data_IF_863523451232
#
_entry.id   IF_863523451232
#
_cell.length_a   1.000
_cell.length_b   1.000
_cell.length_c   1.000
_cell.angle_alpha   90.00
_cell.angle_beta   90.00
_cell.angle_gamma   90.00
#
_symmetry.space_group_name_H-M   'P 1'
#
loop_
_entity.id
_entity.type
_entity.pdbx_description
1 polymer ?
#
# COMPACT_ATOMS: atom_id res chain seq x y z
N UNK A 1 -30.58 9.16 15.15
CA UNK A 1 -28.96 8.80 14.92
C UNK A 1 -28.96 8.00 13.97
N UNK A 2 -28.17 8.34 12.68
CA UNK A 2 -27.50 7.18 11.69
C UNK A 2 -26.34 6.26 12.39
N UNK A 3 -26.50 5.29 13.00
CA UNK A 3 -25.29 4.49 12.82
C UNK A 3 -24.88 3.97 11.46
N UNK A 4 -23.80 5.26 11.05
CA UNK A 4 -22.77 4.85 10.28
C UNK A 4 -22.80 3.21 10.01
N UNK A 5 -22.67 2.61 9.01
CA UNK A 5 -22.78 1.45 9.30
C UNK A 5 -21.53 0.53 10.05
N UNK A 6 -21.83 -0.71 11.46
CA UNK A 6 -20.77 -1.24 12.10
C UNK A 6 -20.30 -2.36 10.45
N UNK A 7 -19.53 -1.64 9.82
CA UNK A 7 -18.71 -2.18 8.62
C UNK A 7 -17.74 -3.25 9.04
N UNK A 8 -16.98 -3.16 10.28
CA UNK A 8 -16.26 -4.38 10.71
C UNK A 8 -16.44 -4.48 12.47
N UNK A 9 -16.44 -5.42 12.81
CA UNK A 9 -16.64 -6.00 14.65
C UNK A 9 -15.47 -5.22 15.09
N UNK A 10 -15.04 -4.94 16.46
CA UNK A 10 -13.75 -4.76 16.94
C UNK A 10 -12.83 -5.41 16.96
N UNK A 11 -12.94 -6.60 16.65
CA UNK A 11 -11.26 -7.13 16.33
C UNK A 11 -10.82 -7.29 15.16
N UNK A 12 -11.77 -7.31 14.17
CA UNK A 12 -11.26 -7.14 13.10
C UNK A 12 -11.18 -5.95 12.42
N UNK A 13 -11.50 -4.15 13.10
CA UNK A 13 -10.78 -2.83 13.20
C UNK A 13 -9.56 -3.26 13.48
N UNK A 14 -9.40 -3.92 14.52
CA UNK A 14 -8.26 -3.58 15.23
C UNK A 14 -7.06 -4.57 14.21
N UNK A 15 -7.48 -5.54 13.96
CA UNK A 15 -6.41 -6.02 12.77
C UNK A 15 -6.18 -5.43 11.19
N UNK A 16 -7.24 -4.75 11.24
CA UNK A 16 -6.95 -4.04 9.97
C UNK A 16 -6.40 -3.07 10.13
N UNK A 17 -6.29 -2.22 11.46
CA UNK A 17 -5.16 -1.15 11.71
C UNK A 17 -3.75 -1.75 11.76
N UNK A 18 -3.56 -2.96 12.15
CA UNK A 18 -1.89 -3.93 12.41
C UNK A 18 -1.71 -4.10 10.77
N UNK A 19 -2.32 -4.69 9.99
CA UNK A 19 -1.98 -4.63 9.01
C UNK A 19 -1.74 -3.31 7.85
N UNK A 20 -2.83 -2.31 8.14
CA UNK A 20 -2.55 -1.03 7.66
C UNK A 20 -1.04 -0.89 7.61
N UNK A 21 -0.96 -0.67 9.04
CA UNK A 21 0.10 0.10 9.09
C UNK A 21 1.64 -0.54 9.02
N UNK A 22 1.84 -2.12 8.64
CA UNK A 22 2.37 -3.09 8.09
C UNK A 22 2.73 -2.88 6.75
N UNK A 23 1.50 -2.25 5.95
CA UNK A 23 1.51 -2.19 4.23
C UNK A 23 1.70 -1.13 4.30
N UNK A 24 1.57 0.22 5.02
CA UNK A 24 2.32 1.72 4.52
C UNK A 24 3.65 1.46 4.61
N UNK A 25 4.26 1.16 5.84
CA UNK A 25 5.78 0.87 5.99
C UNK A 25 6.60 0.06 4.73
N UNK A 26 5.66 -1.34 4.53
CA UNK A 26 6.76 -2.27 3.34
C UNK A 26 6.20 -1.53 1.95
N UNK A 27 5.51 -1.25 1.53
CA UNK A 27 4.85 -0.76 0.20
C UNK A 27 5.71 1.24 -0.39
N UNK A 28 5.79 2.07 1.00
CA UNK A 28 6.26 2.70 1.01
C UNK A 28 8.09 2.95 0.81
N UNK A 29 8.93 2.01 1.51
CA UNK A 29 9.90 1.32 1.00
C UNK A 29 10.23 0.84 0.09
N UNK A 30 9.49 -0.15 -0.26
CA UNK A 30 9.11 -0.53 -1.68
C UNK A 30 9.24 0.76 -2.64
N UNK A 31 7.87 1.51 -3.05
CA UNK A 31 8.47 2.58 -3.54
C UNK A 31 9.57 3.63 -3.50
N UNK A 32 10.23 4.29 -2.04
CA UNK A 32 11.21 4.38 -2.62
C UNK A 32 12.40 3.89 -3.16
N UNK A 33 12.41 2.69 -3.06
CA UNK A 33 13.54 1.29 -3.10
C UNK A 33 13.37 1.83 -4.81
N UNK A 34 12.27 1.80 -5.82
CA UNK A 34 11.79 1.90 -7.08
C UNK A 34 12.35 3.03 -7.60
N UNK A 35 11.79 4.06 -6.80
CA UNK A 35 11.96 5.37 -7.06
C UNK A 35 13.72 5.55 -7.46
N UNK A 36 14.49 5.16 -6.36
CA UNK A 36 16.51 5.03 -6.78
C UNK A 36 16.57 4.03 -7.63
N UNK A 37 15.78 3.34 -8.38
CA UNK A 37 16.30 2.40 -9.19
C UNK A 37 17.28 1.01 -9.12
N UNK A 38 16.89 0.69 -7.58
CA UNK A 38 17.48 -0.57 -6.95
C UNK A 38 17.43 -1.82 -7.75
N UNK A 39 18.97 -2.13 -7.98
CA UNK A 39 18.92 -3.45 -8.63
C UNK A 39 18.69 -4.77 -8.17
N UNK A 40 18.50 -4.59 -7.10
CA UNK A 40 17.69 -6.13 -6.32
C UNK A 40 16.12 -6.15 -6.66
N UNK A 41 15.80 -5.19 -7.52
CA UNK A 41 14.08 -4.96 -7.79
C UNK A 41 14.16 -5.37 -9.06
N UNK A 42 15.40 -5.66 -10.22
CA UNK A 42 15.11 -5.08 -11.64
C UNK A 42 14.40 -7.21 -11.38
N UNK A 43 14.12 -8.20 -10.88
CA UNK A 43 13.40 -9.14 -11.05
C UNK A 43 11.61 -8.96 -10.85
N UNK A 44 11.32 -7.97 -10.19
CA UNK A 44 10.05 -7.47 -10.08
C UNK A 44 9.37 -6.91 -11.51
N UNK A 45 10.39 -6.69 -12.64
CA UNK A 45 9.73 -5.64 -13.49
C UNK A 45 9.37 -6.94 -14.51
N UNK A 46 8.39 -6.39 -14.70
CA UNK A 46 7.70 -7.20 -16.37
C UNK A 46 8.36 -7.03 -17.71
N UNK A 47 8.89 -7.69 -17.98
CA UNK A 47 9.11 -7.48 -19.58
C UNK A 47 8.84 -8.58 -20.75
N UNK A 48 8.15 -8.60 -21.10
CA UNK A 48 7.87 -8.88 -22.75
C UNK A 48 8.70 -9.94 -22.87
N UNK A 49 8.38 -11.16 -24.03
CA UNK A 49 9.63 -12.65 -24.17
C UNK A 49 10.09 -12.14 -25.33
N UNK A 50 9.77 -11.05 -26.26
CA UNK A 50 10.66 -10.17 -26.97
C UNK A 50 11.17 -9.39 -26.51
N UNK A 51 11.71 -8.84 -25.45
CA UNK A 51 12.09 -7.21 -25.01
C UNK A 51 13.89 -7.26 -25.85
N UNK A 52 14.07 -6.30 -26.35
CA UNK A 52 15.59 -5.47 -26.69
C UNK A 52 15.56 -4.47 -25.50
N UNK A 53 16.98 -4.97 -24.74
CA UNK A 53 17.79 -4.70 -23.26
C UNK A 53 18.04 -2.66 -23.89
N UNK A 54 16.88 -2.21 -23.85
CA UNK A 54 16.29 -0.66 -23.79
C UNK A 54 16.53 -0.07 -22.38
N UNK A 55 18.05 1.05 -22.13
CA UNK A 55 17.94 1.67 -20.77
C UNK A 55 16.61 2.62 -20.08
N UNK A 56 16.08 3.43 -21.31
CA UNK A 56 15.24 4.35 -20.79
C UNK A 56 13.71 3.56 -21.03
N UNK A 57 13.28 2.43 -21.18
CA UNK A 57 12.43 1.58 -20.96
C UNK A 57 11.93 1.08 -19.85
N UNK A 58 13.23 0.38 -19.32
CA UNK A 58 13.74 0.13 -18.12
C UNK A 58 13.31 0.55 -16.73
N UNK A 59 13.78 2.27 -17.16
CA UNK A 59 13.23 3.74 -16.35
C UNK A 59 12.63 3.49 -15.73
N UNK A 60 11.56 3.60 -17.59
CA UNK A 60 10.11 4.02 -17.59
C UNK A 60 9.40 2.60 -16.43
N UNK A 61 9.37 1.56 -16.39
CA UNK A 61 9.30 0.32 -15.99
C UNK A 61 9.26 1.00 -14.05
N UNK A 62 10.38 1.42 -13.81
CA UNK A 62 10.94 1.42 -13.00
C UNK A 62 9.72 2.41 -12.16
N UNK A 63 9.67 3.50 -12.77
CA UNK A 63 8.99 4.84 -12.48
C UNK A 63 8.06 4.26 -12.43
N UNK A 64 6.89 3.22 -13.11
CA UNK A 64 5.48 3.25 -13.10
C UNK A 64 5.50 2.20 -11.91
N UNK A 65 6.23 1.25 -11.66
CA UNK A 65 5.97 0.72 -10.22
C UNK A 65 6.22 1.18 -9.31
N UNK A 66 7.45 2.39 -8.95
CA UNK A 66 7.55 3.55 -7.92
C UNK A 66 5.69 3.99 -7.36
N UNK A 67 4.80 4.68 -8.83
CA UNK A 67 3.85 5.50 -9.00
C UNK A 67 2.86 4.27 -7.89
N UNK A 68 2.53 3.00 -8.26
CA UNK A 68 1.94 2.26 -7.98
C UNK A 68 1.91 1.84 -6.58
N UNK A 69 3.44 1.53 -6.19
CA UNK A 69 3.69 1.30 -4.35
C UNK A 69 2.91 2.48 -3.75
N UNK A 70 3.47 3.87 -4.52
CA UNK A 70 2.93 4.88 -3.46
C UNK A 70 1.51 5.14 -3.57
N UNK A 71 0.71 5.13 -4.47
CA UNK A 71 -0.68 4.72 -4.40
C UNK A 71 -1.32 3.95 -3.48
N UNK A 72 -0.67 2.78 -3.66
CA UNK A 72 -1.04 1.42 -3.19
C UNK A 72 -0.56 2.03 -1.03
N UNK A 73 0.42 2.63 -1.16
CA UNK A 73 0.64 2.76 0.49
C UNK A 73 0.04 3.97 0.70
N UNK A 74 -0.50 4.77 0.05
CA UNK A 74 -1.74 6.01 0.26
C UNK A 74 -3.14 5.61 0.76
N UNK A 75 -3.39 4.60 0.09
CA UNK A 75 -4.81 3.54 -0.12
C UNK A 75 -4.90 2.90 1.40
N UNK A 76 -3.34 2.15 1.61
CA UNK A 76 -3.55 1.97 3.14
C UNK A 76 -3.41 2.84 4.08
N UNK A 77 -2.50 3.87 4.28
CA UNK A 77 -2.98 4.96 5.03
C UNK A 77 -4.24 5.63 5.08
N UNK A 78 -5.61 5.84 3.75
CA UNK A 78 -6.50 6.25 4.07
C UNK A 78 -7.40 4.93 4.57
N UNK A 79 -7.17 4.34 4.56
CA UNK A 79 -8.01 2.61 5.26
C UNK A 79 -7.59 2.51 6.75
N UNK A 80 -6.24 3.16 7.14
CA UNK A 80 -6.16 2.97 8.66
C UNK A 80 -6.83 4.66 9.10
N UNK A 81 -7.14 5.79 8.67
CA UNK A 81 -7.38 6.61 9.03
C UNK A 81 -9.30 6.33 9.20
N UNK A 82 -10.11 5.52 8.09
CA UNK A 82 -10.70 5.40 8.20
C UNK A 82 -11.47 4.25 9.35
N UNK A 83 -10.66 3.19 9.65
CA UNK A 83 -10.64 2.62 10.64
C UNK A 83 -10.24 3.11 12.07
N UNK A 84 -9.46 3.78 12.21
CA UNK A 84 -9.12 4.66 13.52
C UNK A 84 -10.28 5.46 13.68
N UNK A 85 -10.78 6.19 13.03
CA UNK A 85 -12.31 7.07 12.96
C UNK A 85 -13.18 6.15 13.35
N UNK A 86 -13.25 4.57 12.82
CA UNK A 86 -14.71 3.68 13.40
C UNK A 86 -14.26 3.55 14.54
N UNK A 87 -12.78 2.98 14.93
CA UNK A 87 -12.61 2.46 16.35
C UNK A 87 -12.57 3.60 17.66
N UNK A 88 -12.77 5.27 17.49
CA UNK A 88 -12.69 5.66 18.56
C UNK A 88 -14.50 6.03 18.26
N UNK A 89 -15.04 5.48 17.51
CA UNK A 89 -17.20 5.76 18.07
C UNK A 89 -17.89 4.25 18.23
N UNK A 90 -16.14 3.12 18.48
CA UNK A 90 -17.38 1.73 18.77
C UNK A 90 -16.76 1.92 19.97
N UNK A 91 -17.67 1.59 21.02
CA UNK A 91 -17.52 1.66 22.39
C UNK A 91 -16.52 0.21 22.41
N UNK A 92 -15.94 0.54 23.56
CA UNK A 92 -14.85 -0.51 24.19
C UNK A 92 -15.72 -1.83 24.83
N UNK A 93 -15.50 -2.92 24.13
CA UNK A 93 -16.40 -3.93 24.36
C UNK A 93 -16.39 -4.16 26.07
N UNK A 94 -16.91 -3.59 27.00
CA UNK A 94 -17.69 -3.94 28.05
C UNK A 94 -19.09 -4.05 28.42
#
# INVERSE_FOLDING_TARGET
MGKILPFCGPVLSTFCMIISVWGIIFLGLLGLFFSLKAVTLFPDLEFPEHWKFNVPDVEEKYAAKASQCWIAAGIYGVTFIVVWFQNRYNPPLL
#
